data_IF_679450408867
#
_entry.id   IF_679450408867
#
_cell.length_a   1.000
_cell.length_b   1.000
_cell.length_c   1.000
_cell.angle_alpha   90.00
_cell.angle_beta   90.00
_cell.angle_gamma   90.00
#
_symmetry.space_group_name_H-M   'P 1'
#
loop_
_entity.id
_entity.type
_entity.pdbx_description
1 polymer ?
#
# COMPACT_ATOMS: atom_id res chain seq x y z
N UNK A 1 26.87 1.44 -0.81
CA UNK A 1 25.43 1.53 -1.49
C UNK A 1 25.58 -0.16 -1.76
N UNK A 2 24.11 -0.42 -1.41
CA UNK A 2 23.98 -1.63 -2.56
C UNK A 2 23.42 -1.77 -3.51
N UNK A 3 24.56 -1.37 -4.46
CA UNK A 3 23.55 -1.36 -5.65
C UNK A 3 22.99 -3.17 -5.93
N UNK A 4 23.35 -3.73 -5.16
CA UNK A 4 22.82 -5.13 -5.11
C UNK A 4 21.17 -5.31 -5.14
N UNK A 5 20.39 -3.92 -4.82
CA UNK A 5 19.40 -3.87 -4.97
C UNK A 5 18.85 -2.84 -6.12
N UNK A 6 19.78 -3.06 -6.85
CA UNK A 6 19.98 -1.72 -8.40
C UNK A 6 18.08 -2.03 -8.98
N UNK A 7 18.09 -3.26 -8.94
CA UNK A 7 17.24 -3.87 -9.59
C UNK A 7 15.67 -3.47 -8.73
N UNK A 8 15.85 -3.72 -7.58
CA UNK A 8 14.54 -2.87 -7.17
C UNK A 8 14.60 -1.36 -6.94
N UNK A 9 15.54 -0.63 -6.67
CA UNK A 9 15.47 0.56 -6.28
C UNK A 9 14.98 1.45 -7.24
N UNK A 10 15.64 1.35 -8.73
CA UNK A 10 14.88 1.94 -9.91
C UNK A 10 13.73 1.61 -9.70
N UNK A 11 12.96 0.01 -9.73
CA UNK A 11 11.62 -0.11 -10.52
C UNK A 11 10.96 0.54 -9.31
N UNK A 12 11.19 0.92 -7.81
CA UNK A 12 10.13 1.15 -6.85
C UNK A 12 10.50 3.03 -7.59
N UNK A 13 11.54 3.66 -7.85
CA UNK A 13 11.32 4.72 -7.97
C UNK A 13 10.34 5.04 -9.34
N UNK A 14 10.28 4.64 -10.08
CA UNK A 14 9.57 4.54 -11.61
C UNK A 14 7.81 4.52 -11.01
N UNK A 15 7.80 3.06 -10.10
CA UNK A 15 6.41 2.84 -9.69
C UNK A 15 6.02 4.12 -9.24
N UNK A 16 6.56 4.95 -8.49
CA UNK A 16 6.31 5.84 -7.37
C UNK A 16 6.34 6.99 -8.47
N UNK A 17 6.98 7.30 -9.66
CA UNK A 17 6.47 8.22 -10.68
C UNK A 17 5.56 8.16 -11.51
N UNK A 18 5.11 6.97 -11.95
CA UNK A 18 3.88 6.63 -12.91
C UNK A 18 2.62 6.77 -11.51
N UNK A 19 3.09 6.15 -10.57
CA UNK A 19 1.57 6.48 -9.98
C UNK A 19 0.96 8.24 -9.79
N UNK A 20 2.33 9.06 -9.68
CA UNK A 20 1.85 10.18 -9.22
C UNK A 20 1.46 10.39 -10.38
N UNK A 21 2.07 10.21 -11.69
CA UNK A 21 1.73 10.50 -13.16
C UNK A 21 0.07 10.42 -13.56
N UNK A 22 -0.25 9.07 -12.90
CA UNK A 22 -1.77 8.55 -13.05
C UNK A 22 -2.56 9.24 -12.39
N UNK A 23 -2.33 9.75 -11.35
CA UNK A 23 -3.00 10.20 -9.82
C UNK A 23 -3.21 11.64 -10.85
N UNK A 24 -2.36 12.12 -10.94
CA UNK A 24 -2.28 13.94 -12.27
C UNK A 24 -3.15 13.40 -12.61
N UNK A 25 -3.50 12.88 -13.51
CA UNK A 25 -3.73 12.63 -14.71
C UNK A 25 -5.32 12.54 -14.66
N UNK A 26 -5.85 11.62 -13.69
CA UNK A 26 -6.78 11.30 -13.40
C UNK A 26 -7.63 12.35 -12.92
N UNK A 27 -7.21 13.59 -11.93
CA UNK A 27 -7.98 14.32 -11.57
C UNK A 27 -7.55 15.57 -12.29
N UNK A 28 -7.22 15.59 -13.91
CA UNK A 28 -7.18 16.56 -14.46
C UNK A 28 -8.49 16.20 -15.61
N UNK A 29 -8.67 15.11 -15.75
CA UNK A 29 -9.26 14.27 -16.90
C UNK A 29 -10.56 14.00 -16.59
N UNK A 30 -10.31 14.04 -15.41
CA UNK A 30 -11.81 13.34 -14.33
C UNK A 30 -11.98 11.68 -15.04
N UNK A 31 -11.83 11.52 -16.59
CA UNK A 31 -12.25 10.51 -16.90
C UNK A 31 -11.96 9.21 -16.79
N UNK A 32 -11.96 8.22 -16.56
CA UNK A 32 -11.89 7.24 -16.21
C UNK A 32 -11.15 6.42 -17.66
N UNK A 33 -10.34 6.30 -17.42
CA UNK A 33 -9.91 5.51 -18.82
C UNK A 33 -10.52 4.38 -18.23
N UNK A 34 -11.55 3.72 -18.06
CA UNK A 34 -12.23 2.39 -18.34
C UNK A 34 -10.81 1.78 -19.11
N UNK A 35 -9.72 1.61 -18.54
CA UNK A 35 -9.04 0.73 -19.46
C UNK A 35 -8.99 -0.86 -19.01
N UNK A 36 -9.49 -1.41 -19.69
CA UNK A 36 -9.56 -2.91 -19.26
C UNK A 36 -8.36 -3.77 -18.82
N UNK A 37 -7.44 -2.73 -18.80
CA UNK A 37 -6.21 -3.55 -18.44
C UNK A 37 -5.57 -3.42 -17.03
N UNK A 38 -6.58 -2.52 -16.27
CA UNK A 38 -6.10 -2.15 -14.94
C UNK A 38 -6.73 -3.62 -14.05
N UNK A 39 -5.93 -4.09 -13.57
CA UNK A 39 -5.80 -5.45 -12.52
C UNK A 39 -6.42 -5.04 -10.88
N UNK A 40 -8.05 -5.75 -10.75
CA UNK A 40 -8.29 -5.31 -9.67
C UNK A 40 -7.49 -5.85 -8.64
N UNK A 41 -6.83 -5.43 -7.61
CA UNK A 41 -6.43 -5.83 -6.45
C UNK A 41 -6.99 -6.61 -5.07
N UNK A 42 -8.08 -6.07 -4.86
CA UNK A 42 -8.91 -6.08 -3.38
C UNK A 42 -9.95 -6.70 -4.01
N UNK A 43 -10.25 -8.06 -3.39
CA UNK A 43 -11.62 -9.07 -3.52
C UNK A 43 -12.51 -8.33 -3.24
N UNK A 44 -13.90 -8.57 -3.33
CA UNK A 44 -14.72 -8.31 -2.46
C UNK A 44 -14.60 -8.33 -0.87
N UNK A 45 -14.36 -9.55 -0.74
CA UNK A 45 -13.80 -10.02 0.58
C UNK A 45 -13.32 -8.72 1.36
N UNK A 46 -12.27 -8.19 0.38
CA UNK A 46 -11.20 -7.24 1.46
C UNK A 46 -11.88 -6.07 1.24
N UNK A 47 -12.59 -5.63 0.14
CA UNK A 47 -13.52 -4.52 0.57
C UNK A 47 -14.73 -4.54 1.04
N UNK A 48 -15.31 -5.92 1.46
CA UNK A 48 -16.05 -5.84 2.75
C UNK A 48 -15.43 -5.30 3.94
N UNK A 49 -14.29 -6.11 4.35
CA UNK A 49 -13.53 -6.05 5.29
C UNK A 49 -13.06 -4.60 5.47
N UNK A 50 -11.76 -3.59 4.39
CA UNK A 50 -12.15 -2.54 4.46
C UNK A 50 -12.97 -0.99 4.78
N UNK A 51 -14.24 -1.79 4.24
CA UNK A 51 -15.36 -1.03 4.65
C UNK A 51 -15.77 -0.57 6.22
N UNK A 52 -15.59 -1.65 6.94
CA UNK A 52 -14.85 -1.29 8.19
C UNK A 52 -14.23 -0.32 9.30
N UNK A 53 -12.95 0.05 8.53
CA UNK A 53 -12.27 0.79 8.75
C UNK A 53 -11.87 2.05 7.74
N UNK A 54 -12.92 3.02 7.74
CA UNK A 54 -13.01 4.43 6.95
C UNK A 54 -11.77 5.03 7.72
N UNK A 55 -10.79 6.24 6.46
CA UNK A 55 -10.38 6.96 7.10
C UNK A 55 -10.33 7.59 8.45
N UNK A 56 -9.47 7.67 8.86
CA UNK A 56 -9.28 8.49 10.00
C UNK A 56 -10.01 7.04 11.36
N UNK A 57 -10.48 6.07 10.89
CA UNK A 57 -11.18 5.33 12.01
C UNK A 57 -10.20 4.76 13.11
N UNK A 58 -9.24 4.95 12.64
CA UNK A 58 -8.02 3.95 13.34
C UNK A 58 -6.82 4.72 14.03
N UNK A 59 -7.34 6.34 14.01
CA UNK A 59 -6.06 7.26 14.48
C UNK A 59 -6.19 6.89 16.23
N UNK A 60 -4.74 7.27 16.55
CA UNK A 60 -4.11 6.93 17.71
C UNK A 60 -4.02 5.87 18.20
N UNK A 61 -4.32 4.85 17.51
CA UNK A 61 -4.31 3.36 18.30
C UNK A 61 -2.83 2.77 17.78
N UNK A 62 -2.18 3.26 17.01
CA UNK A 62 -0.52 3.19 16.90
C UNK A 62 -0.45 1.77 16.74
N UNK A 63 -0.14 1.13 17.69
CA UNK A 63 0.38 -0.31 17.28
C UNK A 63 -0.91 -1.27 17.93
N UNK A 64 -2.03 -0.62 17.97
CA UNK A 64 -3.03 -1.77 18.00
C UNK A 64 -4.19 -1.20 17.21
N UNK A 65 -3.47 -0.43 15.83
CA UNK A 65 -4.51 -0.60 14.75
C UNK A 65 -4.28 -1.45 13.81
N UNK A 66 -5.50 -2.15 13.36
CA UNK A 66 -5.30 -3.53 12.69
C UNK A 66 -5.00 -3.13 10.92
N UNK A 67 -3.82 -4.16 10.86
CA UNK A 67 -3.92 -4.20 9.18
C UNK A 67 -5.03 -5.10 8.84
N UNK A 68 -5.77 -4.38 8.11
CA UNK A 68 -6.67 -5.50 7.30
C UNK A 68 -6.45 -6.04 6.18
N UNK A 69 -5.25 -5.57 5.12
CA UNK A 69 -5.07 -6.10 4.07
C UNK A 69 -3.85 -5.84 3.96
N UNK A 70 -2.85 -6.86 3.22
CA UNK A 70 -1.67 -6.75 2.71
C UNK A 70 -1.69 -6.81 1.64
N UNK A 71 -0.39 -6.01 0.72
CA UNK A 71 -0.56 -5.75 -0.63
C UNK A 71 1.41 -5.39 -0.54
N UNK A 72 1.72 -6.17 -2.07
CA UNK A 72 2.73 -6.22 -2.42
C UNK A 72 3.20 -6.07 -3.27
N UNK A 73 4.54 -5.36 -3.84
CA UNK A 73 5.18 -5.63 -5.10
C UNK A 73 5.40 -6.69 -5.65
N UNK A 74 4.96 -7.49 -6.71
CA UNK A 74 5.77 -8.95 -7.17
C UNK A 74 7.10 -8.70 -7.59
N UNK A 75 7.82 -9.29 -7.29
CA UNK A 75 9.16 -8.83 -8.10
C UNK A 75 10.11 -8.44 -7.08
N UNK A 76 9.48 -7.58 -6.10
CA UNK A 76 10.36 -6.71 -5.26
C UNK A 76 10.12 -6.72 -3.87
N UNK A 77 10.51 -6.42 -2.76
CA UNK A 77 10.67 -6.68 -1.36
C UNK A 77 9.40 -5.75 -0.93
N UNK A 78 8.82 -4.56 -1.59
CA UNK A 78 8.26 -3.53 -1.55
C UNK A 78 6.71 -4.39 -0.78
N UNK A 79 6.10 -3.81 0.53
CA UNK A 79 5.04 -4.39 1.26
C UNK A 79 4.29 -3.13 1.99
N UNK A 80 3.01 -3.53 1.54
CA UNK A 80 1.90 -2.30 2.19
C UNK A 80 1.10 -2.79 3.16
N UNK A 81 0.63 -2.59 4.48
CA UNK A 81 0.03 -2.86 5.30
C UNK A 81 -1.06 -1.97 5.44
N UNK A 82 -2.59 -2.58 4.72
CA UNK A 82 -3.52 -1.35 4.96
C UNK A 82 -4.35 -1.54 6.04
N UNK A 83 -4.37 0.00 6.95
CA UNK A 83 -4.94 0.22 8.02
C UNK A 83 -6.28 0.66 7.73
N UNK A 84 -6.75 1.44 6.77
CA UNK A 84 -8.24 2.86 6.51
C UNK A 84 -7.93 2.74 4.98
N UNK A 85 -9.22 2.92 4.40
CA UNK A 85 -9.61 2.84 3.08
C UNK A 85 -10.29 3.83 2.94
N UNK A 86 -10.47 4.66 1.90
CA UNK A 86 -12.21 5.44 1.31
C UNK A 86 -12.19 4.31 0.18
N UNK A 87 -12.96 4.22 0.05
CA UNK A 87 -13.28 2.70 -1.17
C UNK A 87 -13.95 3.80 -2.34
N UNK A 88 -14.49 4.81 -1.83
CA UNK A 88 -15.28 5.69 -2.94
C UNK A 88 -13.96 6.28 -3.72
N UNK A 89 -13.31 6.74 -2.94
CA UNK A 89 -12.09 7.37 -3.85
C UNK A 89 -11.26 7.15 -3.90
N UNK A 90 -10.72 5.60 -3.07
CA UNK A 90 -9.55 4.76 -3.61
C UNK A 90 -8.42 5.14 -2.82
N UNK A 91 -9.06 6.42 -2.14
CA UNK A 91 -7.76 6.65 -0.81
C UNK A 91 -7.56 5.60 0.14
N UNK A 92 -6.38 5.11 0.42
CA UNK A 92 -5.87 3.68 1.55
C UNK A 92 -4.66 4.97 2.45
N UNK A 93 -5.05 4.04 4.07
CA UNK A 93 -3.82 4.70 4.83
C UNK A 93 -3.21 3.48 5.44
N UNK A 94 -1.75 3.43 5.59
CA UNK A 94 -1.39 2.59 6.52
C UNK A 94 0.05 2.65 6.53
N UNK A 95 0.99 1.50 6.09
CA UNK A 95 2.42 1.56 6.66
C UNK A 95 3.14 0.71 5.62
N UNK A 96 4.40 1.85 4.95
CA UNK A 96 4.67 0.35 3.57
C UNK A 96 5.96 0.83 4.24
N UNK A 97 6.76 -0.06 3.60
CA UNK A 97 8.35 -0.05 3.31
C UNK A 97 8.69 -1.08 1.54
N UNK A 98 8.96 0.26 0.75
CA UNK A 98 9.22 0.13 -0.20
C UNK A 98 10.32 0.32 -0.98
N UNK A 99 11.21 1.02 0.01
CA UNK A 99 12.88 0.65 -0.45
C UNK A 99 13.53 0.12 0.54
N UNK A 100 13.02 -0.75 1.50
CA UNK A 100 14.18 -1.25 2.75
C UNK A 100 14.29 -0.04 3.57
N UNK A 101 14.05 0.84 3.60
CA UNK A 101 14.49 1.64 4.71
C UNK A 101 13.38 2.14 5.86
N UNK A 102 13.07 0.79 5.98
CA UNK A 102 12.00 0.32 7.16
C UNK A 102 10.57 1.08 6.70
N UNK A 103 9.15 0.70 7.77
CA UNK A 103 7.85 0.68 7.38
C UNK A 103 7.75 2.43 7.51
N UNK A 104 6.97 2.73 7.13
CA UNK A 104 6.08 4.39 7.08
C UNK A 104 4.98 4.59 7.18
N UNK A 105 4.44 5.45 7.78
CA UNK A 105 3.01 5.67 7.76
C UNK A 105 2.69 6.12 6.82
N UNK A 106 1.54 6.67 5.84
CA UNK A 106 1.50 6.98 4.57
C UNK A 106 -0.15 6.92 3.95
N UNK A 107 -0.34 7.76 2.74
CA UNK A 107 -1.60 7.16 2.10
C UNK A 107 -1.03 6.81 1.12
N UNK A 108 -2.04 5.93 0.13
CA UNK A 108 -1.97 5.62 -1.18
C UNK A 108 -3.25 5.93 -1.92
N UNK A 109 -2.90 5.45 -3.20
CA UNK A 109 -4.44 5.79 -4.09
C UNK A 109 -4.33 4.19 -4.84
N UNK A 110 -5.44 3.66 -4.59
CA UNK A 110 -5.64 2.31 -5.07
C UNK A 110 -5.79 2.54 -6.67
N UNK A 111 -6.22 3.28 -6.96
CA UNK A 111 -5.73 3.36 -9.05
C UNK A 111 -4.57 3.09 -9.54
N UNK A 112 -3.88 4.15 -8.42
CA UNK A 112 -2.22 4.35 -9.36
C UNK A 112 -1.60 2.72 -8.47
N UNK A 113 -2.02 1.95 -7.68
CA UNK A 113 -1.15 0.97 -7.58
C UNK A 113 -1.81 -0.43 -8.79
N UNK A 114 -3.35 0.05 -8.78
CA UNK A 114 -4.11 -1.20 -9.52
C UNK A 114 -3.11 -0.68 -11.24
N UNK A 115 -2.86 0.54 -11.37
CA UNK A 115 -2.38 0.96 -12.85
C UNK A 115 -1.03 0.32 -12.61
N UNK A 116 0.14 -0.10 -11.95
CA UNK A 116 1.20 -0.39 -11.78
C UNK A 116 1.57 -1.70 -12.66
N UNK A 117 1.94 -1.50 -13.92
CA UNK A 117 2.41 -2.96 -14.88
C UNK A 117 3.72 -2.70 -15.06
N UNK A 118 4.45 -3.40 -14.60
CA UNK A 118 5.97 -3.11 -15.36
C UNK A 118 6.75 -3.85 -16.18
N UNK A 119 7.00 -3.82 -16.97
CA UNK A 119 8.53 -5.43 -17.38
C UNK A 119 7.09 -6.62 -17.84
N UNK A 120 6.34 -6.30 -18.61
CA UNK A 120 5.15 -6.94 -19.06
C UNK A 120 4.45 -7.82 -17.75
N UNK A 121 4.00 -7.22 -16.86
CA UNK A 121 3.18 -7.44 -15.80
C UNK A 121 4.25 -8.18 -15.03
N UNK A 122 5.15 -8.41 -15.18
CA UNK A 122 6.30 -9.19 -14.33
C UNK A 122 6.09 -7.79 -12.46
N UNK A 123 6.22 -7.09 -12.93
CA UNK A 123 6.01 -5.64 -11.70
C UNK A 123 4.66 -5.10 -11.80
N UNK A 124 3.89 -5.89 -10.47
CA UNK A 124 2.60 -5.46 -10.46
C UNK A 124 2.01 -5.37 -9.37
N UNK A 125 1.05 -5.10 -8.29
CA UNK A 125 0.67 -5.49 -7.11
C UNK A 125 -0.37 -6.10 -6.51
N UNK A 126 -0.38 -6.80 -5.53
CA UNK A 126 -1.55 -7.61 -6.08
C UNK A 126 -1.91 -8.27 -4.42
N UNK A 127 -2.70 -8.59 -3.79
CA UNK A 127 -3.14 -8.60 -2.37
C UNK A 127 -2.79 -10.10 -1.89
N UNK A 128 -2.24 -10.70 -0.68
CA UNK A 128 -1.74 -11.35 -0.22
C UNK A 128 -3.35 -12.15 0.47
N UNK A 129 -3.17 -13.07 -0.16
CA UNK A 129 -4.30 -13.89 -0.50
C UNK A 129 -4.64 -14.49 0.84
N UNK A 130 -3.24 -14.68 1.84
CA UNK A 130 -3.37 -15.61 3.17
C UNK A 130 -2.97 -14.86 4.44
N UNK A 131 -3.62 -13.74 4.24
CA UNK A 131 -2.98 -12.32 5.22
C UNK A 131 -4.11 -12.37 6.01
N UNK A 132 -4.35 -12.60 7.17
CA UNK A 132 -5.48 -12.05 8.18
C UNK A 132 -5.27 -10.80 8.76
N UNK A 133 -6.56 -9.86 8.99
CA UNK A 133 -6.23 -8.78 10.06
C UNK A 133 -5.28 -9.04 10.97
N UNK A 134 -4.38 -8.35 11.18
CA UNK A 134 -3.45 -8.34 12.08
C UNK A 134 -3.07 -6.96 13.09
N UNK A 135 -3.04 -6.72 14.38
CA UNK A 135 -2.87 -5.18 14.90
C UNK A 135 -1.20 -5.00 14.67
N UNK A 136 -1.08 -3.96 14.38
CA UNK A 136 0.65 -3.47 13.58
C UNK A 136 1.51 -4.39 14.60
N UNK A 137 0.93 -4.20 15.88
CA UNK A 137 2.32 -4.56 16.70
C UNK A 137 2.68 -5.89 16.80
N UNK A 138 1.39 -6.44 15.76
CA UNK A 138 2.02 -7.95 15.98
C UNK A 138 2.44 -8.69 14.87
N UNK A 139 3.02 -7.48 14.06
CA UNK A 139 3.65 -7.73 12.68
C UNK A 139 5.06 -7.21 12.73
N UNK A 140 6.01 -8.40 12.87
CA UNK A 140 7.19 -8.13 13.67
C UNK A 140 8.00 -7.35 12.87
N UNK A 141 8.03 -7.28 11.81
CA UNK A 141 8.90 -6.35 11.09
C UNK A 141 7.85 -4.82 11.09
N UNK A 142 7.28 -4.65 11.28
CA UNK A 142 6.40 -3.14 11.45
C UNK A 142 6.46 -2.74 12.61
N UNK A 143 6.60 -3.74 13.99
CA UNK A 143 7.09 -3.28 15.27
C UNK A 143 8.26 -2.82 15.16
N UNK A 144 9.11 -4.09 14.78
CA UNK A 144 10.49 -3.53 14.96
C UNK A 144 11.07 -1.86 14.54
N UNK A 145 10.66 -1.43 13.14
CA UNK A 145 10.49 -0.56 12.95
C UNK A 145 9.72 1.01 13.49
N UNK A 146 8.65 0.64 14.41
CA UNK A 146 7.67 1.48 14.11
C UNK A 146 7.06 1.70 15.87
N UNK A 147 7.76 0.88 16.71
CA UNK A 147 7.59 0.54 18.16
C UNK A 147 7.97 1.97 18.81
N UNK A 148 8.85 2.45 18.19
CA UNK A 148 9.72 3.38 19.11
C UNK A 148 8.51 4.84 18.99
N UNK A 149 8.04 4.90 17.74
CA UNK A 149 6.92 5.89 17.74
C UNK A 149 6.21 5.80 18.65
N UNK A 150 5.35 4.35 18.42
CA UNK A 150 4.29 3.95 19.13
C UNK A 150 4.39 4.41 21.12
N UNK A 151 5.82 4.52 21.39
CA UNK A 151 6.26 4.44 22.89
C UNK A 151 6.32 5.86 23.33
N UNK A 152 6.10 6.84 22.22
CA UNK A 152 6.58 8.14 23.00
C UNK A 152 5.18 8.50 23.36
N UNK A 153 3.97 7.77 23.10
CA UNK A 153 2.52 8.46 23.69
C UNK A 153 2.45 7.61 25.23
N UNK A 154 3.60 7.03 25.21
CA UNK A 154 2.97 6.06 26.56
C UNK A 154 3.10 6.84 27.88
#
# INVERSE_FOLDING_TARGET
MSWGNITDLPVLKYAAIQQATFAANMRENGEKTKNCNVMEILTPKDREALSKYPLYSQDGKQGEAVAVVRLFITGTAATYYITEANLTTGELFGVSNLEREGFRYGYFYLPELEDLNLYGGTVHVEADRQFNPTALKNIPAVARDLAYIWKIDD
#
